data_IF_225815566063
#
_entry.id   IF_225815566063
#
_cell.length_a   1.000
_cell.length_b   1.000
_cell.length_c   1.000
_cell.angle_alpha   90.00
_cell.angle_beta   90.00
_cell.angle_gamma   90.00
#
_symmetry.space_group_name_H-M   'P 1'
#
loop_
_entity.id
_entity.type
_entity.pdbx_description
1 polymer ?
#
# COMPACT_ATOMS: atom_id res chain seq x y z
N UNK A 1 -17.58 13.65 8.34
CA UNK A 1 -17.42 13.13 6.66
C UNK A 1 -18.13 12.31 6.36
N UNK A 2 -17.72 10.78 6.89
CA UNK A 2 -18.21 9.24 6.88
C UNK A 2 -19.70 9.24 7.34
N UNK A 3 -20.03 10.06 8.21
CA UNK A 3 -21.40 9.73 8.36
C UNK A 3 -22.58 10.47 8.09
N UNK A 4 -22.14 11.91 7.38
CA UNK A 4 -22.63 12.15 6.34
C UNK A 4 -23.32 11.83 4.83
N UNK A 5 -22.20 11.44 4.44
CA UNK A 5 -21.82 10.49 3.14
C UNK A 5 -22.49 9.36 3.33
N UNK A 6 -23.20 8.68 4.23
CA UNK A 6 -24.08 7.23 4.47
C UNK A 6 -25.14 7.61 4.70
N UNK A 7 -25.71 9.06 5.31
CA UNK A 7 -26.97 9.43 5.46
C UNK A 7 -27.22 9.91 4.29
N UNK A 8 -26.44 10.66 3.45
CA UNK A 8 -26.74 11.17 2.20
C UNK A 8 -26.84 9.86 0.77
N UNK A 9 -26.29 8.30 1.19
CA UNK A 9 -26.41 7.52 0.43
C UNK A 9 -28.11 6.86 1.00
N UNK A 10 -28.01 6.71 1.43
CA UNK A 10 -29.67 6.66 2.51
C UNK A 10 -30.51 7.34 2.00
N UNK A 11 -30.80 9.03 2.05
CA UNK A 11 -31.37 9.53 1.74
C UNK A 11 -31.94 9.93 0.88
N UNK A 12 -31.06 10.39 -0.51
CA UNK A 12 -31.20 10.80 -1.44
C UNK A 12 -31.57 9.38 -2.29
N UNK A 13 -31.64 8.19 -2.10
CA UNK A 13 -32.41 7.07 -2.84
C UNK A 13 -33.88 7.61 -1.86
N UNK A 14 -34.06 7.22 -0.94
CA UNK A 14 -35.52 7.47 -0.18
C UNK A 14 -35.66 9.12 -0.62
N UNK A 15 -35.52 10.22 -1.01
CA UNK A 15 -36.03 11.70 -1.30
C UNK A 15 -36.91 11.16 -2.73
N UNK A 16 -36.09 10.54 -3.22
CA UNK A 16 -36.21 10.25 -5.34
C UNK A 16 -37.39 9.91 -5.26
N UNK A 17 -37.54 8.41 -4.13
CA UNK A 17 -39.10 7.74 -4.38
C UNK A 17 -39.65 8.16 -3.50
N UNK A 18 -39.97 9.16 -2.61
CA UNK A 18 -40.81 10.39 -2.24
C UNK A 18 -41.41 11.03 -3.30
N UNK A 19 -39.90 11.80 -4.26
CA UNK A 19 -40.52 12.63 -5.11
C UNK A 19 -41.74 11.77 -6.01
N UNK A 20 -41.46 10.86 -6.51
CA UNK A 20 -42.57 10.16 -7.40
C UNK A 20 -43.77 10.22 -7.40
N UNK A 21 -44.22 10.72 -5.90
CA UNK A 21 -45.59 10.64 -5.49
C UNK A 21 -46.25 12.30 -5.52
N UNK A 22 -45.31 13.18 -6.41
CA UNK A 22 -45.17 14.27 -6.25
C UNK A 22 -45.47 14.89 -7.69
N UNK A 23 -46.53 15.49 -7.98
CA UNK A 23 -46.58 16.27 -9.71
C UNK A 23 -45.14 16.88 -9.85
N UNK A 24 -44.13 17.61 -9.35
CA UNK A 24 -42.92 18.43 -9.52
C UNK A 24 -42.22 17.44 -10.54
N UNK A 25 -42.30 17.23 -11.49
CA UNK A 25 -41.47 16.15 -12.74
C UNK A 25 -39.55 17.29 -12.56
N UNK A 26 -39.82 18.58 -12.33
CA UNK A 26 -38.20 19.08 -11.88
C UNK A 26 -37.53 18.52 -10.70
N UNK A 27 -38.34 18.54 -9.38
CA UNK A 27 -37.70 17.85 -8.48
C UNK A 27 -37.01 16.66 -8.86
N UNK A 28 -38.12 15.54 -9.24
CA UNK A 28 -37.64 13.96 -9.14
C UNK A 28 -36.24 13.55 -10.19
N UNK A 29 -36.39 14.72 -11.16
CA UNK A 29 -35.30 14.58 -12.17
C UNK A 29 -34.16 14.92 -11.59
N UNK A 30 -33.98 15.86 -10.77
CA UNK A 30 -33.25 16.70 -10.05
C UNK A 30 -32.54 15.97 -9.11
N UNK A 31 -33.37 15.26 -8.38
CA UNK A 31 -32.95 13.99 -6.86
C UNK A 31 -32.49 12.95 -7.58
N UNK A 32 -32.64 12.23 -8.95
CA UNK A 32 -32.63 11.05 -9.89
C UNK A 32 -31.13 11.09 -10.13
N UNK A 33 -30.89 12.37 -11.01
CA UNK A 33 -29.47 12.57 -11.09
C UNK A 33 -28.78 12.62 -10.01
N UNK A 34 -28.85 13.44 -8.93
CA UNK A 34 -28.29 13.59 -7.35
C UNK A 34 -27.89 12.44 -6.83
N UNK A 35 -28.71 11.23 -7.28
CA UNK A 35 -28.69 9.78 -6.32
C UNK A 35 -27.94 9.00 -7.45
N UNK A 36 -27.54 8.78 -8.25
CA UNK A 36 -26.90 8.40 -9.64
C UNK A 36 -25.64 9.03 -9.42
N UNK A 37 -25.11 10.34 -9.34
CA UNK A 37 -23.98 11.31 -9.55
C UNK A 37 -23.49 10.67 -7.93
N UNK A 38 -24.25 10.51 -6.73
CA UNK A 38 -23.68 9.89 -5.66
C UNK A 38 -23.29 9.14 -5.61
N UNK A 39 -23.96 7.78 -6.17
CA UNK A 39 -23.21 6.18 -6.27
C UNK A 39 -22.28 6.07 -6.89
N UNK A 40 -21.88 6.93 -8.30
CA UNK A 40 -20.68 6.68 -8.67
C UNK A 40 -19.89 7.48 -7.70
N UNK A 41 -19.93 8.67 -7.26
CA UNK A 41 -18.64 9.25 -6.57
C UNK A 41 -18.34 8.02 -5.18
N UNK A 42 -19.59 7.19 -4.37
CA UNK A 42 -18.40 6.95 -3.60
C UNK A 42 -18.08 5.23 -4.13
N UNK A 43 -18.63 4.89 -5.20
CA UNK A 43 -17.37 4.33 -5.61
C UNK A 43 -16.13 4.52 -6.07
N UNK A 44 -15.76 5.40 -6.93
CA UNK A 44 -14.62 6.27 -7.35
C UNK A 44 -13.76 6.31 -5.92
N UNK A 45 -14.51 7.17 -5.05
CA UNK A 45 -13.79 7.59 -3.64
C UNK A 45 -13.44 5.72 -2.80
N UNK A 46 -13.80 5.01 -3.18
CA UNK A 46 -14.15 4.05 -2.61
C UNK A 46 -12.53 2.81 -3.43
N UNK A 47 -13.19 3.19 -4.58
CA UNK A 47 -12.40 2.40 -5.44
C UNK A 47 -10.51 2.89 -5.15
N UNK A 48 -10.63 4.29 -5.43
CA UNK A 48 -10.00 5.17 -4.75
C UNK A 48 -8.41 4.45 -4.02
N UNK A 49 -9.42 4.42 -2.81
CA UNK A 49 -8.58 4.14 -1.01
C UNK A 49 -8.47 3.21 -1.50
N UNK A 50 -8.83 1.87 -2.06
CA UNK A 50 -8.83 0.95 -2.21
C UNK A 50 -7.27 0.60 -3.23
N UNK A 51 -6.88 1.59 -4.01
CA UNK A 51 -5.65 1.47 -4.59
C UNK A 51 -4.73 2.24 -4.24
N UNK A 52 -5.18 3.04 -3.42
CA UNK A 52 -4.03 3.97 -2.27
C UNK A 52 -3.75 3.44 -0.92
N UNK A 53 -4.68 2.60 -0.56
CA UNK A 53 -3.79 1.55 0.81
C UNK A 53 -3.51 0.55 -0.33
N UNK A 54 -3.79 -0.14 -1.37
CA UNK A 54 -2.86 -1.07 -2.10
C UNK A 54 -1.44 -0.84 -2.57
N UNK A 55 -1.14 0.51 -2.88
CA UNK A 55 0.23 1.11 -3.09
C UNK A 55 1.40 1.10 -1.92
N UNK A 56 0.51 1.59 -0.64
CA UNK A 56 1.30 1.93 0.62
C UNK A 56 1.85 0.28 1.12
N UNK A 57 0.85 -0.48 1.03
CA UNK A 57 1.19 -2.01 1.74
C UNK A 57 2.23 -2.41 0.94
N UNK A 58 2.22 -2.28 -0.47
CA UNK A 58 3.39 -2.87 -1.65
C UNK A 58 4.62 -2.32 -1.48
N UNK A 59 4.82 -0.82 -1.08
CA UNK A 59 5.56 0.20 -1.13
C UNK A 59 6.56 -0.30 0.29
N UNK A 60 5.83 -0.17 1.63
CA UNK A 60 6.80 -0.51 2.87
C UNK A 60 7.14 -2.22 2.63
N UNK A 61 6.79 -2.60 1.99
CA UNK A 61 6.79 -4.50 1.91
C UNK A 61 8.37 -4.20 0.96
N UNK A 62 8.31 -3.59 -0.16
CA UNK A 62 9.54 -3.59 -0.84
C UNK A 62 10.51 -2.96 -0.21
N UNK A 63 10.06 -2.07 0.58
CA UNK A 63 11.16 -1.36 1.51
C UNK A 63 11.73 -2.33 1.83
N UNK A 64 11.16 -3.05 3.06
CA UNK A 64 11.92 -3.85 4.35
C UNK A 64 12.88 -4.96 2.63
N UNK A 65 12.10 -5.39 1.72
CA UNK A 65 12.45 -6.47 1.23
C UNK A 65 14.42 -6.01 0.55
N UNK A 66 14.37 -4.66 -0.21
CA UNK A 66 15.35 -4.35 -0.74
C UNK A 66 16.29 -3.89 0.36
N UNK A 67 16.11 -3.16 1.52
CA UNK A 67 16.99 -2.91 3.08
C UNK A 67 17.57 -3.78 2.76
N UNK A 68 17.18 -4.70 3.94
CA UNK A 68 17.37 -6.49 4.03
C UNK A 68 18.15 -6.89 3.21
N UNK A 69 18.38 -6.91 2.48
CA UNK A 69 18.83 -7.62 1.10
C UNK A 69 20.08 -7.15 0.88
N UNK A 70 19.83 -5.54 0.65
CA UNK A 70 21.31 -4.90 0.69
C UNK A 70 22.35 -5.56 1.89
N UNK A 71 21.55 -5.52 2.95
CA UNK A 71 22.55 -4.66 3.96
C UNK A 71 22.86 -6.49 4.64
N UNK A 72 22.41 -7.76 4.26
CA UNK A 72 22.68 -8.95 4.29
C UNK A 72 23.89 -9.19 3.20
N UNK A 73 23.64 -8.40 2.14
CA UNK A 73 24.66 -8.51 1.09
C UNK A 73 25.89 -8.19 1.73
N UNK A 74 25.86 -6.94 2.06
CA UNK A 74 26.79 -6.13 2.44
C UNK A 74 27.48 -6.55 4.07
N UNK A 75 26.79 -7.87 5.09
CA UNK A 75 27.53 -8.37 5.38
C UNK A 75 28.03 -9.87 5.26
N UNK A 76 28.05 -10.35 3.92
CA UNK A 76 28.73 -10.81 3.35
C UNK A 76 27.59 -12.59 3.40
N UNK A 77 26.35 -12.26 3.65
CA UNK A 77 25.92 -13.47 3.71
C UNK A 77 24.80 -13.67 2.72
N UNK A 78 26.10 -13.60 1.28
CA UNK A 78 25.12 -13.39 -0.18
C UNK A 78 24.36 -15.43 -0.09
N UNK A 79 24.96 -16.13 0.37
CA UNK A 79 24.01 -17.91 0.30
C UNK A 79 22.96 -17.97 1.20
N UNK A 80 22.70 -17.09 2.32
CA UNK A 80 21.31 -17.18 2.70
C UNK A 80 20.45 -16.33 1.75
N UNK A 81 21.20 -14.75 1.52
CA UNK A 81 20.26 -14.10 0.30
C UNK A 81 19.52 -14.90 -0.18
N UNK A 82 20.50 -15.03 -1.11
CA UNK A 82 19.98 -16.16 -2.31
C UNK A 82 19.09 -17.48 -2.36
N UNK A 83 19.49 -17.99 -1.00
CA UNK A 83 18.69 -18.77 -1.15
C UNK A 83 17.35 -18.71 -0.87
N UNK A 84 17.05 -17.54 0.43
CA UNK A 84 15.52 -17.04 0.88
C UNK A 84 15.32 -16.40 -0.37
N UNK A 85 15.93 -15.42 -0.98
CA UNK A 85 14.85 -15.07 -2.59
C UNK A 85 14.53 -16.11 -3.59
N UNK A 86 15.02 -17.11 -3.78
CA UNK A 86 14.88 -18.29 -4.22
C UNK A 86 13.33 -18.53 -3.89
N UNK A 87 13.10 -19.27 -2.49
CA UNK A 87 12.42 -19.52 -1.90
C UNK A 87 11.33 -18.37 -1.67
N UNK A 88 11.29 -17.22 -1.67
CA UNK A 88 10.73 -16.14 -1.89
C UNK A 88 9.84 -16.10 -3.26
N UNK A 89 10.40 -16.13 -4.69
CA UNK A 89 10.06 -16.27 -6.08
C UNK A 89 9.42 -17.58 -6.02
N UNK A 90 9.71 -18.57 -6.12
CA UNK A 90 9.20 -19.72 -5.77
C UNK A 90 7.38 -19.76 -4.94
N UNK A 91 7.72 -19.06 -4.16
CA UNK A 91 6.17 -18.44 -3.32
C UNK A 91 5.24 -17.66 -4.46
N UNK A 92 6.25 -16.74 -4.39
CA UNK A 92 5.22 -15.41 -5.15
C UNK A 92 4.35 -15.79 -6.34
N UNK A 93 3.53 -16.46 -6.71
CA UNK A 93 2.22 -16.40 -7.48
C UNK A 93 1.09 -15.35 -7.47
N UNK A 94 1.55 -14.06 -7.75
CA UNK A 94 -0.07 -12.78 -7.79
C UNK A 94 -0.43 -13.48 -9.35
N UNK A 95 -2.19 -13.76 -8.45
CA UNK A 95 -3.46 -13.65 -9.82
C UNK A 95 -4.20 -12.13 -9.85
N UNK A 96 -5.05 -12.48 -11.08
CA UNK A 96 -5.78 -11.17 -10.72
C UNK A 96 -6.44 -10.92 -9.57
N UNK A 97 -7.23 -11.79 -9.33
CA UNK A 97 -7.63 -11.91 -7.45
C UNK A 97 -6.86 -12.05 -6.27
N UNK A 98 -5.83 -12.44 -6.66
CA UNK A 98 -5.41 -12.48 -5.00
C UNK A 98 -3.85 -11.81 -5.26
N UNK A 99 -3.97 -10.48 -4.27
CA UNK A 99 -2.07 -10.28 -4.29
C UNK A 99 -0.89 -11.12 -4.10
N UNK A 100 -1.13 -13.08 -4.02
CA UNK A 100 0.08 -13.59 -3.10
C UNK A 100 0.46 -13.44 -1.89
N UNK A 101 -0.49 -12.75 -0.96
CA UNK A 101 -0.19 -12.27 0.38
C UNK A 101 1.51 -11.58 -0.03
N UNK A 102 2.16 -10.81 -0.57
CA UNK A 102 3.09 -10.69 -0.96
C UNK A 102 3.93 -9.72 -0.08
N UNK A 103 3.15 -8.74 1.27
CA UNK A 103 3.68 -8.61 2.40
C UNK A 103 3.93 -9.80 3.22
N UNK A 104 3.10 -10.51 3.32
CA UNK A 104 3.57 -12.30 4.39
C UNK A 104 4.54 -12.63 3.62
N UNK A 105 4.49 -13.01 2.32
CA UNK A 105 5.85 -13.13 1.60
C UNK A 105 7.02 -12.73 1.91
N UNK A 106 7.20 -10.98 2.21
CA UNK A 106 8.84 -10.38 2.12
C UNK A 106 8.91 -10.20 3.65
N UNK A 107 7.90 -10.33 4.51
CA UNK A 107 8.00 -10.85 6.27
C UNK A 107 8.49 -11.84 6.82
N UNK A 108 8.14 -12.70 5.79
CA UNK A 108 8.47 -14.50 5.88
C UNK A 108 10.30 -14.31 5.43
N UNK A 109 10.78 -13.19 4.44
CA UNK A 109 11.78 -13.69 3.77
C UNK A 109 13.05 -12.42 4.36
N UNK A 110 12.50 -11.37 5.05
CA UNK A 110 13.12 -10.50 5.99
C UNK A 110 13.62 -11.20 7.39
N UNK A 111 12.72 -11.81 8.18
CA UNK A 111 13.09 -12.52 9.06
C UNK A 111 13.90 -14.11 8.58
N UNK A 112 13.59 -14.53 7.58
CA UNK A 112 15.08 -15.66 7.70
C UNK A 112 16.02 -15.55 7.38
N UNK A 113 15.91 -13.97 6.65
CA UNK A 113 17.41 -13.33 5.69
C UNK A 113 18.21 -12.70 6.73
N UNK A 114 17.58 -11.98 8.32
CA UNK A 114 18.35 -11.24 8.72
C UNK A 114 17.62 -11.75 10.43
N UNK A 115 18.50 -11.45 11.30
CA UNK A 115 18.49 -11.93 12.38
C UNK A 115 18.19 -10.29 13.21
N UNK A 116 18.78 -9.16 12.73
CA UNK A 116 18.19 -7.46 13.20
C UNK A 116 17.06 -7.13 12.03
N UNK A 117 16.25 -7.85 11.61
CA UNK A 117 15.37 -7.31 10.16
C UNK A 117 15.03 -5.55 10.53
N UNK A 118 15.09 -4.81 9.36
CA UNK A 118 14.62 -3.37 9.46
C UNK A 118 13.41 -3.31 9.06
N UNK A 119 12.74 -2.85 9.67
CA UNK A 119 11.28 -2.86 9.36
C UNK A 119 10.47 -1.63 9.40
N UNK A 120 9.83 -0.79 8.35
CA UNK A 120 9.74 0.39 8.09
C UNK A 120 8.03 0.18 8.67
N UNK A 121 7.54 1.59 9.23
CA UNK A 121 6.33 1.73 9.33
C UNK A 121 5.59 2.17 7.97
N UNK A 122 3.95 1.19 8.14
CA UNK A 122 3.41 1.04 6.98
C UNK A 122 3.00 2.76 6.50
N UNK A 123 3.12 3.12 5.39
CA UNK A 123 3.07 4.18 4.84
C UNK A 123 3.57 5.47 5.02
N UNK A 124 5.09 5.16 5.49
CA UNK A 124 5.96 6.51 5.59
C UNK A 124 6.78 6.15 3.49
N UNK A 125 6.69 7.42 3.51
CA UNK A 125 6.59 7.40 2.04
C UNK A 125 8.60 7.58 2.17
N UNK A 126 9.16 8.00 2.86
CA UNK A 126 10.53 8.88 2.76
C UNK A 126 11.51 7.87 2.61
N UNK A 127 12.25 7.65 2.18
CA UNK A 127 13.10 6.50 1.65
C UNK A 127 14.80 7.17 2.16
N UNK A 128 14.91 8.01 2.48
CA UNK A 128 15.99 8.91 2.55
C UNK A 128 16.83 9.67 4.44
N UNK A 129 15.81 8.82 5.18
CA UNK A 129 16.33 9.46 6.03
C UNK A 129 16.76 7.93 6.95
N UNK A 130 16.75 6.25 6.63
CA UNK A 130 16.72 5.13 7.30
C UNK A 130 17.87 4.66 6.81
N UNK A 131 18.95 4.44 5.71
CA UNK A 131 20.10 3.85 5.54
C UNK A 131 21.27 4.26 6.11
N UNK A 132 21.34 3.33 7.42
CA UNK A 132 22.42 3.79 8.56
C UNK A 132 23.61 4.16 7.80
N UNK A 133 24.41 5.63 8.40
CA UNK A 133 25.38 6.09 8.21
C UNK A 133 26.66 5.69 8.08
N UNK A 134 26.42 4.14 9.10
CA UNK A 134 27.35 3.83 9.64
C UNK A 134 28.02 2.56 9.12
N UNK A 135 27.42 2.07 7.18
CA UNK A 135 27.78 1.18 6.75
C UNK A 135 28.42 1.29 5.82
N UNK A 136 29.00 2.52 5.71
CA UNK A 136 29.57 3.26 5.12
C UNK A 136 31.61 2.53 5.00
N UNK A 137 31.74 1.70 3.96
CA UNK A 137 32.45 0.90 4.37
C UNK A 137 34.46 1.25 4.11
N UNK A 138 33.88 2.46 3.51
CA UNK A 138 35.09 3.48 3.27
C UNK A 138 35.06 4.35 4.80
N UNK A 139 36.55 4.33 5.46
CA UNK A 139 36.70 4.64 6.99
C UNK A 139 37.37 5.72 6.55
N UNK A 140 37.26 7.31 7.34
CA UNK A 140 37.96 8.45 7.11
C UNK A 140 39.80 8.05 6.71
N UNK A 141 40.15 6.67 6.68
CA UNK A 141 41.23 6.58 6.56
C UNK A 141 42.04 6.39 4.75
N UNK A 142 41.26 7.03 4.16
CA UNK A 142 41.93 7.25 2.25
C UNK A 142 41.78 8.28 2.51
N UNK A 143 41.63 9.15 3.50
CA UNK A 143 42.22 10.74 3.04
C UNK A 143 43.70 11.11 3.77
N UNK A 144 44.17 10.39 3.69
CA UNK A 144 46.16 11.02 4.38
C UNK A 144 46.88 9.98 4.03
N UNK A 145 47.56 9.95 2.09
CA UNK A 145 48.78 9.95 2.19
C UNK A 145 49.30 11.31 1.50
N UNK A 146 50.20 11.52 1.38
CA UNK A 146 51.25 13.30 1.11
C UNK A 146 51.23 13.43 -0.17
#
# INVERSE_FOLDING_TARGET
MLGLILTLVVVLPLAWLASEFQSRKEIRIALGLAAIAMAFGVAWIVGSLDRLNSNIWYGAATKDLIQNTIVELENGNDDRVLTELRALRSKFHPTYETRADYDKLVATYVNAVSDEPILHERGDPRWADDVPTDSNPLGPESQAEP
#
